data_IF_676544887061
#
_entry.id   IF_676544887061
#
_cell.length_a   1.000
_cell.length_b   1.000
_cell.length_c   1.000
_cell.angle_alpha   90.00
_cell.angle_beta   90.00
_cell.angle_gamma   90.00
#
_symmetry.space_group_name_H-M   'P 1'
#
loop_
_entity.id
_entity.type
_entity.pdbx_description
1 polymer ?
#
# COMPACT_ATOMS: atom_id res chain seq x y z
N UNK A 1 35.43 11.93 -10.39
CA UNK A 1 35.30 10.48 -11.09
C UNK A 1 35.14 9.61 -10.45
N UNK A 2 34.13 9.93 -9.52
CA UNK A 2 33.09 9.05 -8.67
C UNK A 2 32.18 8.34 -9.08
N UNK A 3 32.62 6.85 -9.64
CA UNK A 3 31.34 5.22 -9.41
C UNK A 3 30.14 5.96 -10.90
N UNK A 4 30.87 5.88 -11.97
CA UNK A 4 29.85 5.25 -13.26
C UNK A 4 29.38 4.10 -12.79
N UNK A 5 28.40 4.02 -12.12
CA UNK A 5 27.54 2.82 -11.39
C UNK A 5 26.67 2.48 -12.58
N UNK A 6 27.15 1.20 -13.23
CA UNK A 6 26.70 0.84 -14.38
C UNK A 6 25.48 0.82 -14.15
N UNK A 7 24.78 2.29 -14.68
CA UNK A 7 23.40 2.57 -14.95
C UNK A 7 22.77 1.53 -15.81
N UNK A 8 23.55 1.50 -17.08
CA UNK A 8 23.18 0.57 -18.04
C UNK A 8 22.81 -0.60 -18.02
N UNK A 9 24.14 -1.56 -16.93
CA UNK A 9 23.95 -2.96 -16.52
C UNK A 9 22.56 -2.85 -15.49
N UNK A 10 22.47 -2.04 -14.61
CA UNK A 10 21.09 -1.81 -13.46
C UNK A 10 19.87 -1.81 -14.63
N UNK A 11 19.99 -0.86 -15.87
CA UNK A 11 18.92 -0.82 -16.54
C UNK A 11 18.50 -2.25 -17.08
N UNK A 12 19.66 -2.95 -18.06
CA UNK A 12 19.38 -3.93 -18.52
C UNK A 12 18.58 -5.16 -17.53
N UNK A 13 19.28 -5.37 -15.91
CA UNK A 13 18.49 -6.18 -14.90
C UNK A 13 17.12 -5.68 -14.92
N UNK A 14 17.14 -4.41 -14.69
CA UNK A 14 15.37 -4.56 -14.14
C UNK A 14 15.06 -4.84 -15.63
N UNK A 15 14.75 -4.23 -16.63
CA UNK A 15 14.26 -4.62 -17.45
C UNK A 15 13.89 -6.28 -17.95
N UNK A 16 14.83 -6.86 -17.52
CA UNK A 16 14.77 -8.57 -17.47
C UNK A 16 13.67 -8.61 -16.31
N UNK A 17 14.17 -8.31 -15.27
CA UNK A 17 13.17 -8.71 -14.14
C UNK A 17 11.76 -8.26 -13.93
N UNK A 18 11.67 -7.48 -14.94
CA UNK A 18 9.85 -6.53 -14.71
C UNK A 18 10.01 -7.21 -16.11
N UNK A 19 9.82 -8.40 -16.41
CA UNK A 19 9.23 -8.88 -17.96
C UNK A 19 7.97 -9.25 -17.66
N UNK A 20 7.71 -9.86 -16.34
CA UNK A 20 6.80 -10.65 -15.85
C UNK A 20 5.10 -9.39 -15.77
N UNK A 21 5.69 -8.20 -15.47
CA UNK A 21 5.12 -7.05 -15.39
C UNK A 21 3.58 -7.11 -16.36
N UNK A 22 3.86 -7.13 -17.60
CA UNK A 22 3.10 -7.40 -18.84
C UNK A 22 1.94 -8.17 -18.74
N UNK A 23 2.62 -9.73 -18.23
CA UNK A 23 1.65 -10.57 -18.03
C UNK A 23 0.75 -10.82 -17.07
N UNK A 24 1.22 -10.09 -15.52
CA UNK A 24 0.54 -10.18 -14.55
C UNK A 24 -0.58 -8.89 -14.96
N UNK A 25 -0.05 -7.31 -15.51
CA UNK A 25 -1.41 -6.54 -15.73
C UNK A 25 -2.33 -6.97 -17.04
N UNK A 26 -1.82 -8.11 -17.92
CA UNK A 26 -3.19 -8.31 -19.09
C UNK A 26 -3.88 -9.48 -18.24
N UNK A 27 -3.12 -10.44 -17.15
CA UNK A 27 -4.36 -11.29 -16.78
C UNK A 27 -5.12 -10.52 -15.43
N UNK A 28 -4.53 -9.80 -15.00
CA UNK A 28 -5.61 -8.77 -13.68
C UNK A 28 -6.93 -8.37 -14.61
N UNK A 29 -6.14 -7.24 -15.81
CA UNK A 29 -7.57 -6.82 -16.32
C UNK A 29 -8.62 -7.64 -17.20
N UNK A 30 -8.38 -8.89 -16.84
CA UNK A 30 -9.50 -10.19 -17.68
C UNK A 30 -10.73 -9.93 -16.60
N UNK A 31 -10.18 -9.18 -15.43
CA UNK A 31 -11.05 -9.51 -14.46
C UNK A 31 -11.30 -7.90 -13.86
N UNK A 32 -10.58 -7.35 -13.64
CA UNK A 32 -10.53 -5.78 -13.24
C UNK A 32 -10.71 -4.93 -14.62
N UNK A 33 -12.09 -3.74 -13.89
CA UNK A 33 -12.01 -2.87 -14.96
C UNK A 33 -12.03 -1.49 -14.43
N UNK A 34 -11.43 -0.55 -15.00
CA UNK A 34 -11.22 0.57 -14.59
C UNK A 34 -10.92 0.76 -13.12
N UNK A 35 -9.99 0.34 -12.61
CA UNK A 35 -9.18 0.32 -11.19
C UNK A 35 -7.46 -0.01 -11.97
N UNK A 36 -7.67 0.81 -12.49
CA UNK A 36 -5.68 0.54 -12.99
C UNK A 36 -5.14 0.83 -12.11
N UNK A 37 -5.42 2.11 -11.59
CA UNK A 37 -4.72 2.95 -10.30
C UNK A 37 -4.45 1.97 -9.23
N UNK A 38 -5.81 1.05 -8.43
CA UNK A 38 -5.78 0.56 -7.47
C UNK A 38 -4.59 -0.78 -7.38
N UNK A 39 -4.82 -1.31 -8.90
CA UNK A 39 -3.94 -2.35 -9.23
C UNK A 39 -2.12 -2.45 -9.32
N UNK A 40 -2.00 -1.26 -9.69
CA UNK A 40 -0.73 -0.64 -9.81
C UNK A 40 -0.28 -0.30 -8.64
N UNK A 41 -0.99 0.25 -7.41
CA UNK A 41 -0.85 0.46 -6.08
C UNK A 41 -0.93 -0.41 -4.79
N UNK A 42 -1.29 -1.93 -5.27
CA UNK A 42 -1.31 -2.94 -4.96
C UNK A 42 0.23 -3.73 -5.60
N UNK A 43 0.46 -3.60 -6.49
CA UNK A 43 2.04 -3.69 -7.11
C UNK A 43 2.87 -2.88 -6.23
N UNK A 44 2.83 -1.71 -6.88
CA UNK A 44 3.67 -1.20 -6.51
C UNK A 44 3.86 -1.19 -4.54
N UNK A 45 2.80 -1.59 -3.59
CA UNK A 45 2.66 -1.87 -2.29
C UNK A 45 3.79 -3.74 -2.32
N UNK A 46 3.50 -4.47 -2.84
CA UNK A 46 3.99 -5.27 -2.91
C UNK A 46 5.70 -5.47 -3.13
N UNK A 47 5.66 -4.81 -4.64
CA UNK A 47 7.24 -4.70 -4.78
C UNK A 47 8.07 -3.80 -3.77
N UNK A 48 7.46 -2.70 -2.94
CA UNK A 48 8.00 -2.00 -2.39
C UNK A 48 8.26 -2.60 -0.20
N UNK A 49 7.42 -3.75 -0.78
CA UNK A 49 7.47 -4.15 0.89
C UNK A 49 6.41 -3.40 1.82
N UNK A 50 5.68 -2.71 1.09
CA UNK A 50 5.13 -1.90 2.12
C UNK A 50 3.40 -2.23 2.08
N UNK A 51 2.55 -2.02 3.21
CA UNK A 51 1.35 -1.98 3.40
C UNK A 51 0.56 -0.79 2.75
N UNK A 52 -1.01 -0.99 2.22
CA UNK A 52 -1.66 -0.47 1.86
C UNK A 52 -2.93 -0.18 2.48
N UNK A 53 -3.44 1.27 2.80
CA UNK A 53 -4.72 1.51 3.28
C UNK A 53 -5.63 2.50 2.05
N UNK A 54 -6.44 1.33 2.16
CA UNK A 54 -7.47 1.86 0.88
C UNK A 54 -8.83 2.45 1.31
N UNK A 55 -8.82 4.00 1.03
CA UNK A 55 -10.82 4.60 1.50
C UNK A 55 -11.38 4.19 0.03
N UNK A 56 -12.41 4.16 0.31
CA UNK A 56 -13.47 3.95 -0.77
C UNK A 56 -15.11 3.82 -0.02
N UNK A 57 -16.36 3.65 -1.20
CA UNK A 57 -17.25 3.56 -0.85
C UNK A 57 -17.06 1.67 -1.06
N UNK A 58 -18.40 1.07 -0.47
CA UNK A 58 -18.58 -0.12 -0.49
C UNK A 58 -18.81 -0.56 -1.85
N UNK A 59 -18.64 -1.81 -1.99
CA UNK A 59 -18.60 -1.86 -3.93
C UNK A 59 -17.53 -1.89 -5.33
N UNK A 60 -16.37 -1.18 -4.62
CA UNK A 60 -15.20 -0.70 -5.70
C UNK A 60 -14.63 -1.85 -6.41
N UNK A 61 -15.21 -3.15 -6.24
CA UNK A 61 -13.97 -4.77 -6.73
C UNK A 61 -13.12 -4.68 -5.67
N UNK A 62 -12.51 -4.23 -4.50
CA UNK A 62 -11.25 -4.05 -3.22
C UNK A 62 -11.34 -5.59 -3.76
N UNK A 63 -12.37 -6.67 -2.99
CA UNK A 63 -11.72 -7.83 -2.73
C UNK A 63 -11.48 -8.82 -3.53
N UNK A 64 -12.10 -8.25 -4.85
CA UNK A 64 -12.08 -8.94 -6.38
C UNK A 64 -9.92 -8.34 -6.99
N UNK A 65 -10.09 -7.57 -6.52
CA UNK A 65 -8.52 -6.62 -6.90
C UNK A 65 -7.49 -7.55 -6.07
N UNK A 66 -7.71 -7.39 -4.58
CA UNK A 66 -6.34 -8.20 -4.08
C UNK A 66 -6.50 -9.40 -4.19
N UNK A 67 -7.31 -10.58 -4.66
CA UNK A 67 -7.84 -11.65 -4.45
C UNK A 67 -7.25 -12.08 -5.91
N UNK A 68 -7.98 -11.43 -7.17
CA UNK A 68 -6.94 -11.47 -8.53
C UNK A 68 -5.76 -11.56 -8.66
N UNK A 69 -4.74 -10.38 -7.94
CA UNK A 69 -3.46 -10.28 -7.83
C UNK A 69 -2.71 -11.28 -7.10
N UNK A 70 -3.24 -11.85 -5.75
CA UNK A 70 -2.74 -13.22 -5.47
C UNK A 70 -3.00 -14.51 -5.94
N UNK A 71 -3.61 -14.33 -7.05
CA UNK A 71 -4.21 -15.99 -8.20
C UNK A 71 -3.12 -15.72 -8.90
N UNK A 72 -3.03 -14.11 -9.50
CA UNK A 72 -1.88 -14.38 -10.48
C UNK A 72 -0.85 -14.27 -10.34
N UNK A 73 -0.66 -14.00 -8.74
CA UNK A 73 1.36 -14.45 -8.49
C UNK A 73 1.10 -15.45 -7.75
N UNK A 74 0.16 -16.70 -7.59
CA UNK A 74 -0.04 -18.13 -7.25
C UNK A 74 0.81 -17.84 -6.00
N UNK A 75 0.05 -17.12 -5.03
CA UNK A 75 -0.03 -16.58 -3.32
C UNK A 75 -1.12 -16.98 -2.76
N UNK A 76 -0.87 -17.29 -1.72
CA UNK A 76 -2.15 -17.45 -0.43
C UNK A 76 -2.81 -16.31 -0.40
N UNK A 77 -3.85 -15.97 0.13
CA UNK A 77 -5.49 -15.02 -0.17
C UNK A 77 -5.72 -15.48 1.35
N UNK A 78 -5.68 -14.57 2.25
CA UNK A 78 -6.95 -14.75 3.01
C UNK A 78 -7.81 -13.10 3.48
N UNK A 79 -8.97 -13.28 3.91
CA UNK A 79 -9.82 -12.25 4.30
C UNK A 79 -10.47 -12.27 5.44
N UNK A 80 -9.65 -10.83 5.90
CA UNK A 80 -10.45 -10.92 7.79
C UNK A 80 -10.93 -9.83 7.41
N UNK A 81 -12.14 -10.08 8.36
CA UNK A 81 -13.40 -8.91 8.58
C UNK A 81 -13.24 -8.58 9.66
N UNK A 82 -12.89 -7.12 9.86
CA UNK A 82 -12.77 -6.63 11.33
C UNK A 82 -14.56 -6.28 11.49
N UNK A 83 -14.36 -6.96 13.07
CA UNK A 83 -15.96 -6.60 13.84
C UNK A 83 -15.94 -6.03 15.31
N UNK A 84 -16.66 -5.53 15.69
CA UNK A 84 -16.41 -4.97 17.16
C UNK A 84 -15.89 -6.20 18.36
N UNK A 85 -16.20 -7.38 17.98
CA UNK A 85 -16.33 -8.47 19.24
C UNK A 85 -14.71 -9.37 18.82
N UNK A 86 -14.08 -8.52 17.50
CA UNK A 86 -12.97 -9.35 17.33
C UNK A 86 -11.74 -9.76 17.73
N UNK A 87 -11.16 -10.88 18.35
CA UNK A 87 -9.96 -10.65 19.31
C UNK A 87 -8.90 -10.59 18.82
N UNK A 88 -7.57 -9.86 19.38
CA UNK A 88 -6.12 -10.47 18.51
C UNK A 88 -5.45 -11.69 18.42
N UNK A 89 -6.04 -12.58 18.93
CA UNK A 89 -5.97 -13.85 18.90
C UNK A 89 -6.68 -14.38 17.70
N UNK A 90 -7.85 -13.84 17.25
CA UNK A 90 -8.88 -14.34 16.33
C UNK A 90 -7.52 -13.83 14.90
N UNK A 91 -6.98 -13.17 15.17
CA UNK A 91 -5.89 -12.54 13.77
C UNK A 91 -4.43 -13.13 13.66
N UNK A 92 -3.88 -13.45 14.52
CA UNK A 92 -2.92 -13.43 14.96
C UNK A 92 -2.65 -15.33 14.78
N UNK A 93 -3.68 -15.97 16.05
CA UNK A 93 -3.97 -17.42 15.84
C UNK A 93 -3.69 -17.51 17.82
N UNK A 94 -4.19 -18.72 17.78
CA UNK A 94 -4.19 -19.40 19.46
C UNK A 94 -3.82 -20.52 19.84
N UNK A 95 -3.32 -20.78 20.91
CA UNK A 95 -3.49 -22.10 21.60
C UNK A 95 -4.45 -22.90 21.55
N UNK A 96 -4.53 -24.11 21.07
CA UNK A 96 -5.27 -25.31 20.70
C UNK A 96 -5.07 -26.33 22.11
N UNK A 97 -5.96 -26.75 23.36
CA UNK A 97 -5.54 -28.32 23.68
C UNK A 97 -5.89 -28.95 22.92
N UNK A 98 -4.76 -30.00 22.77
CA UNK A 98 -5.26 -31.39 22.02
C UNK A 98 -5.28 -32.47 23.58
N UNK A 99 -6.63 -32.70 23.61
CA UNK A 99 -7.08 -33.63 24.74
C UNK A 99 -6.29 -35.22 24.80
N UNK A 100 -6.33 -35.59 23.10
CA UNK A 100 -5.52 -36.76 23.01
C UNK A 100 -4.01 -37.06 23.13
N UNK A 101 -3.59 -35.55 23.19
CA UNK A 101 -2.26 -35.42 23.52
C UNK A 101 -1.42 -34.76 25.10
N UNK A 102 -2.86 -34.39 25.38
CA UNK A 102 -2.36 -33.77 26.40
C UNK A 102 -1.55 -32.67 26.39
N UNK A 103 -1.69 -31.85 25.29
CA UNK A 103 -0.37 -30.71 25.03
C UNK A 103 -1.32 -29.90 24.40
N UNK A 104 -0.38 -28.37 24.28
CA UNK A 104 -0.85 -27.28 23.32
C UNK A 104 -0.30 -27.68 22.18
N UNK A 105 -1.18 -27.33 20.90
CA UNK A 105 -0.64 -27.13 20.01
C UNK A 105 -1.06 -25.60 19.50
N UNK A 106 -0.55 -24.82 18.36
CA UNK A 106 -0.58 -23.68 17.71
C UNK A 106 -1.52 -24.02 16.35
N UNK A 107 -2.53 -23.27 16.51
CA UNK A 107 -3.37 -22.83 15.45
C UNK A 107 -2.81 -21.35 14.63
N UNK A 108 -2.31 -21.74 13.57
CA UNK A 108 -1.54 -20.09 13.08
C UNK A 108 -3.20 -19.62 12.37
N UNK A 109 -3.36 -18.01 12.91
CA UNK A 109 -4.20 -16.98 12.40
C UNK A 109 -4.45 -17.06 10.95
N UNK A 110 -5.21 -16.09 10.69
CA UNK A 110 -5.54 -15.84 8.54
C UNK A 110 -4.70 -14.77 8.26
N UNK A 111 -3.73 -14.17 9.66
CA UNK A 111 -2.56 -13.20 9.02
C UNK A 111 -1.13 -14.19 8.72
N UNK A 112 -1.38 -15.61 8.90
CA UNK A 112 -0.44 -16.72 8.22
C UNK A 112 -0.70 -16.67 6.08
N UNK A 113 -0.27 -15.34 5.70
CA UNK A 113 -1.30 -15.93 4.14
C UNK A 113 -0.06 -14.90 3.55
N UNK A 114 -0.02 -15.00 2.07
CA UNK A 114 0.77 -13.68 1.53
C UNK A 114 0.38 -12.57 1.12
N UNK A 115 -1.12 -12.94 0.92
CA UNK A 115 -1.94 -11.35 0.80
C UNK A 115 -3.33 -11.84 1.49
N UNK A 116 -3.75 -10.34 2.77
CA UNK A 116 -4.21 -10.07 3.60
C UNK A 116 -5.15 -8.70 3.05
N UNK A 117 -6.53 -8.76 2.73
CA UNK A 117 -7.96 -8.14 3.23
C UNK A 117 -8.11 -8.22 4.31
N UNK A 118 -7.40 -6.87 5.22
CA UNK A 118 -8.12 -6.66 5.94
C UNK A 118 -9.15 -5.70 5.92
N UNK A 119 -10.88 -6.26 5.91
CA UNK A 119 -12.02 -5.26 5.55
C UNK A 119 -12.66 -4.35 7.08
N UNK A 120 -12.72 -3.37 6.35
CA UNK A 120 -13.28 -2.41 7.84
C UNK A 120 -12.50 -2.46 8.85
N UNK A 121 -11.33 -2.09 8.93
CA UNK A 121 -10.02 -1.80 10.03
C UNK A 121 -10.94 -1.19 11.11
N UNK A 122 -11.41 0.27 10.77
CA UNK A 122 -12.05 0.54 11.86
C UNK A 122 -13.27 0.02 12.12
N UNK A 123 -13.94 -1.06 12.47
CA UNK A 123 -14.65 -1.91 13.41
C UNK A 123 -14.76 -2.25 14.03
N UNK A 124 -13.13 -2.67 14.46
CA UNK A 124 -12.56 -3.31 15.49
C UNK A 124 -11.96 -2.08 16.61
N UNK A 125 -11.81 -2.78 17.51
CA UNK A 125 -11.17 -2.14 19.07
C UNK A 125 -9.41 -1.80 18.35
N UNK A 126 -9.14 -0.72 18.98
CA UNK A 126 -7.63 -0.45 19.11
C UNK A 126 -6.59 -1.08 19.17
N UNK A 127 -6.95 -2.72 20.16
CA UNK A 127 -6.24 -3.37 20.57
C UNK A 127 -5.79 -4.64 19.23
N UNK A 128 -7.32 -5.00 18.70
CA UNK A 128 -7.32 -5.49 17.52
C UNK A 128 -6.36 -4.99 16.19
N UNK A 129 -6.77 -3.71 15.98
CA UNK A 129 -6.19 -2.87 14.94
C UNK A 129 -4.58 -2.75 15.15
N UNK A 130 -4.31 -2.82 16.69
CA UNK A 130 -2.25 -2.68 16.93
C UNK A 130 -2.09 -3.96 17.11
N UNK A 131 -3.02 -5.43 16.78
CA UNK A 131 -2.46 -6.92 16.93
C UNK A 131 -1.90 -6.62 15.22
N UNK A 132 -2.65 -6.31 14.37
CA UNK A 132 -2.41 -6.07 12.76
C UNK A 132 -1.12 -5.81 12.33
N UNK A 133 -0.96 -4.32 13.12
CA UNK A 133 -0.18 -3.09 12.50
C UNK A 133 1.15 -3.55 12.83
N UNK A 134 1.21 -4.68 14.15
CA UNK A 134 2.52 -5.26 15.00
C UNK A 134 2.91 -6.14 14.19
N UNK A 135 2.22 -7.22 13.64
CA UNK A 135 2.30 -8.20 12.16
C UNK A 135 3.08 -7.46 11.38
N UNK A 136 2.36 -6.62 10.43
CA UNK A 136 3.12 -5.37 9.71
C UNK A 136 4.39 -4.73 10.11
N UNK A 137 4.41 -4.23 11.02
CA UNK A 137 5.92 -3.93 11.36
C UNK A 137 6.94 -5.26 11.67
N UNK A 138 6.63 -6.15 12.39
CA UNK A 138 7.54 -7.17 12.79
C UNK A 138 7.79 -8.25 12.15
N UNK A 139 6.98 -8.22 11.03
CA UNK A 139 7.02 -9.45 10.07
C UNK A 139 6.92 -10.71 10.43
N UNK A 140 6.98 -11.11 11.87
CA UNK A 140 6.54 -11.98 12.52
C UNK A 140 5.68 -12.00 13.53
N UNK A 141 4.92 -13.05 14.67
CA UNK A 141 3.48 -13.03 15.89
C UNK A 141 4.47 -14.02 16.81
N UNK A 142 3.97 -13.60 17.78
CA UNK A 142 4.51 -14.60 19.10
C UNK A 142 3.06 -15.48 19.47
N UNK A 143 2.76 -16.46 19.70
CA UNK A 143 1.91 -17.45 19.83
C UNK A 143 2.55 -17.81 21.57
N UNK A 144 1.53 -17.49 22.26
CA UNK A 144 2.71 -18.45 23.75
C UNK A 144 3.78 -18.23 23.60
N UNK A 145 4.84 -18.89 23.55
CA UNK A 145 6.07 -18.90 23.92
C UNK A 145 6.63 -18.44 22.78
N UNK A 146 6.26 -18.86 21.55
CA UNK A 146 7.03 -19.36 20.21
C UNK A 146 6.70 -17.97 19.26
N UNK A 147 7.71 -17.37 18.37
CA UNK A 147 7.81 -16.62 17.56
C UNK A 147 7.66 -17.42 16.22
N UNK A 148 6.85 -16.87 15.60
CA UNK A 148 6.21 -17.82 14.01
C UNK A 148 6.43 -16.08 12.80
N UNK A 149 7.62 -16.51 11.97
CA UNK A 149 7.34 -15.38 10.68
C UNK A 149 6.47 -15.73 9.72
N UNK A 150 5.63 -14.50 9.13
CA UNK A 150 4.81 -14.63 8.45
C UNK A 150 5.02 -14.88 6.79
N UNK A 151 4.49 -15.54 5.97
CA UNK A 151 5.29 -15.53 4.63
C UNK A 151 5.44 -14.66 3.85
N UNK A 152 6.37 -14.76 3.01
CA UNK A 152 7.24 -14.24 2.13
C UNK A 152 6.52 -14.36 0.51
N UNK A 153 6.04 -13.38 -0.26
CA UNK A 153 5.86 -11.72 -0.16
C UNK A 153 4.80 -11.46 0.90
N UNK A 154 4.70 -10.78 1.72
CA UNK A 154 3.78 -10.26 2.81
C UNK A 154 3.07 -8.98 2.33
N UNK A 155 2.11 -8.79 2.25
CA UNK A 155 1.12 -7.62 1.49
C UNK A 155 -0.51 -7.53 2.32
N UNK A 156 -0.71 -6.69 3.08
CA UNK A 156 -1.60 -6.19 3.70
C UNK A 156 -2.46 -4.98 2.92
N UNK A 157 -3.82 -5.12 2.66
CA UNK A 157 -4.22 -3.90 2.41
C UNK A 157 -5.91 -4.16 3.21
N UNK A 158 -5.58 -2.85 3.99
CA UNK A 158 -6.59 -2.39 4.53
C UNK A 158 -7.55 -1.46 3.75
N UNK A 159 -8.85 -2.13 4.63
CA UNK A 159 -9.95 -1.26 3.86
C UNK A 159 -10.57 0.18 4.83
N UNK A 160 -11.11 0.81 4.59
CA UNK A 160 -12.11 1.99 5.49
C UNK A 160 -12.93 2.69 4.90
N UNK A 161 -14.37 2.33 5.55
CA UNK A 161 -15.24 3.06 4.47
C UNK A 161 -15.77 4.14 5.54
N UNK A 162 -15.76 5.34 4.90
CA UNK A 162 -15.59 6.81 4.94
C UNK A 162 -17.06 7.69 5.91
N UNK A 163 -17.96 6.51 5.14
CA UNK A 163 -19.54 6.70 5.85
C UNK A 163 -19.83 6.49 7.09
N UNK A 164 -19.62 4.92 7.74
CA UNK A 164 -20.11 4.53 8.82
C UNK A 164 -19.16 5.44 9.87
N UNK A 165 -19.82 6.20 10.66
CA UNK A 165 -19.81 6.65 11.76
C UNK A 165 -20.32 5.94 12.93
N UNK A 166 -21.40 5.20 12.92
CA UNK A 166 -21.66 4.18 14.16
C UNK A 166 -20.91 3.31 14.57
N UNK A 167 -20.33 3.14 15.53
CA UNK A 167 -19.63 2.00 15.93
C UNK A 167 -18.27 1.62 15.04
N UNK A 168 -17.38 2.84 14.37
CA UNK A 168 -16.18 3.19 14.39
C UNK A 168 -15.45 3.46 15.46
N UNK A 169 -14.21 2.81 15.28
CA UNK A 169 -12.83 3.28 15.68
C UNK A 169 -11.71 4.13 14.76
N UNK A 170 -11.86 5.14 14.46
CA UNK A 170 -10.94 5.71 13.94
C UNK A 170 -9.34 5.59 14.05
N UNK A 171 -8.52 5.06 13.06
CA UNK A 171 -7.20 4.51 12.99
C UNK A 171 -6.48 5.87 13.97
N UNK A 172 -5.91 6.16 14.80
CA UNK A 172 -4.91 7.16 15.07
C UNK A 172 -3.99 7.07 14.44
N UNK A 173 -3.36 8.18 14.00
CA UNK A 173 -2.75 8.59 13.18
C UNK A 173 -0.83 8.05 12.78
N UNK A 174 -0.68 7.84 14.10
CA UNK A 174 0.91 7.13 14.33
C UNK A 174 0.32 5.50 13.69
N UNK A 175 -0.92 5.00 13.85
CA UNK A 175 -1.08 3.83 13.28
C UNK A 175 -1.64 3.71 11.77
N UNK A 176 -2.09 5.08 11.50
CA UNK A 176 -2.06 5.28 9.88
C UNK A 176 -0.81 5.62 9.64
N UNK A 177 0.31 6.18 9.65
CA UNK A 177 1.99 6.10 9.46
C UNK A 177 2.06 4.97 9.55
N UNK A 178 2.03 3.94 9.72
CA UNK A 178 2.37 2.38 9.54
C UNK A 178 2.35 2.17 7.97
N UNK A 179 1.17 2.51 7.41
CA UNK A 179 0.67 2.09 5.93
C UNK A 179 1.91 3.16 4.85
N UNK A 180 2.36 2.06 4.46
CA UNK A 180 3.26 2.85 3.24
C UNK A 180 2.65 3.64 2.33
N UNK A 181 1.21 3.68 1.62
CA UNK A 181 0.09 4.08 0.90
C UNK A 181 -0.84 3.92 1.60
N UNK A 182 -1.58 5.11 1.16
CA UNK A 182 -3.10 5.58 1.18
C UNK A 182 -3.81 5.91 0.07
N UNK A 183 -4.80 5.09 -0.28
CA UNK A 183 -4.95 4.66 -1.83
C UNK A 183 -6.70 5.47 -1.90
N UNK A 184 -6.71 6.46 -2.37
CA UNK A 184 -8.40 6.94 -2.43
C UNK A 184 -9.08 6.10 -4.23
N UNK A 185 -10.27 5.29 -3.65
CA UNK A 185 -10.70 4.87 -5.03
C UNK A 185 -12.08 5.72 -4.89
N UNK A 186 -12.56 6.32 -6.25
CA UNK A 186 -13.69 6.82 -6.80
C UNK A 186 -14.89 5.59 -7.36
N UNK A 187 -16.01 6.26 -7.35
CA UNK A 187 -16.40 5.26 -8.18
C UNK A 187 -16.23 5.10 -9.91
N UNK A 188 -16.22 4.15 -10.48
CA UNK A 188 -15.70 3.97 -12.42
C UNK A 188 -16.44 5.19 -12.91
N UNK A 189 -16.34 5.32 -14.14
CA UNK A 189 -16.57 6.07 -14.89
C UNK A 189 -17.28 5.19 -16.24
N UNK A 190 -18.35 6.38 -16.84
CA UNK A 190 -19.62 5.68 -16.99
C UNK A 190 -19.28 4.48 -17.79
N UNK A 191 -18.19 4.57 -18.87
CA UNK A 191 -18.08 3.60 -19.78
C UNK A 191 -17.41 2.04 -19.11
N UNK A 192 -16.57 2.47 -18.00
CA UNK A 192 -15.67 1.64 -17.44
C UNK A 192 -17.13 0.68 -16.74
N UNK A 193 -17.97 1.37 -15.99
CA UNK A 193 -19.16 0.48 -15.09
C UNK A 193 -19.83 0.24 -16.34
N UNK A 194 -20.22 0.24 -17.40
CA UNK A 194 -20.72 -0.50 -19.13
C UNK A 194 -20.29 -1.41 -18.75
N UNK A 195 -18.93 -1.67 -18.77
CA UNK A 195 -18.49 -2.69 -19.12
C UNK A 195 -18.44 -3.48 -17.93
N UNK A 196 -18.29 -3.14 -16.73
CA UNK A 196 -18.21 -3.44 -15.61
C UNK A 196 -19.61 -4.89 -15.33
N UNK A 197 -20.74 -3.83 -15.98
CA UNK A 197 -22.33 -4.54 -16.13
C UNK A 197 -22.14 -5.71 -16.94
N UNK A 198 -21.53 -5.31 -17.98
CA UNK A 198 -21.30 -6.86 -18.93
C UNK A 198 -21.22 -7.59 -18.88
N UNK A 199 -19.94 -7.40 -17.81
CA UNK A 199 -18.83 -8.79 -17.46
C UNK A 199 -19.87 -9.18 -16.37
N UNK A 200 -20.17 -9.01 -15.86
CA UNK A 200 -20.85 -9.45 -14.72
C UNK A 200 -22.47 -10.06 -15.25
N UNK A 201 -23.06 -9.62 -15.99
CA UNK A 201 -24.50 -10.14 -16.67
C UNK A 201 -23.76 -11.68 -17.32
N UNK A 202 -22.55 -11.56 -18.07
CA UNK A 202 -21.80 -12.64 -19.33
C UNK A 202 -21.37 -13.90 -18.43
N UNK A 203 -20.76 -13.28 -16.89
CA UNK A 203 -20.59 -14.31 -15.78
C UNK A 203 -19.05 -14.34 -16.95
N UNK A 204 -18.73 -13.55 -17.48
CA UNK A 204 -16.93 -13.02 -17.64
C UNK A 204 -16.27 -12.54 -16.66
N UNK A 205 -16.97 -12.15 -14.92
CA UNK A 205 -16.02 -12.08 -14.18
C UNK A 205 -15.86 -12.93 -13.35
N UNK A 206 -16.32 -14.32 -13.43
CA UNK A 206 -16.13 -15.73 -13.02
C UNK A 206 -14.91 -16.47 -14.16
N UNK A 207 -14.17 -15.34 -14.89
CA UNK A 207 -12.95 -16.01 -15.25
C UNK A 207 -11.89 -16.25 -14.26
N UNK A 208 -11.51 -17.75 -14.53
CA UNK A 208 -10.26 -18.07 -13.67
C UNK A 208 -8.94 -17.61 -14.08
N UNK A 209 -8.76 -16.90 -12.65
CA UNK A 209 -7.01 -16.27 -12.68
C UNK A 209 -6.15 -17.24 -13.09
N UNK A 210 -5.10 -17.62 -14.03
CA UNK A 210 -4.49 -18.20 -14.23
C UNK A 210 -2.68 -17.98 -13.42
N UNK A 211 -2.21 -18.59 -12.68
CA UNK A 211 -1.05 -18.29 -12.14
C UNK A 211 0.28 -18.04 -12.95
N UNK A 212 0.37 -16.79 -13.50
CA UNK A 212 1.35 -16.02 -14.41
C UNK A 212 2.36 -15.79 -14.11
N UNK A 213 2.99 -15.55 -12.38
CA UNK A 213 3.71 -15.13 -12.21
C UNK A 213 4.15 -16.09 -10.66
N UNK A 214 5.17 -16.08 -10.10
CA UNK A 214 5.39 -16.97 -9.03
C UNK A 214 5.53 -16.13 -7.74
N UNK A 215 6.21 -16.62 -6.46
CA UNK A 215 6.35 -15.94 -5.45
C UNK A 215 7.37 -15.28 -5.69
N UNK A 216 8.59 -16.22 -5.99
CA UNK A 216 10.01 -16.43 -5.62
C UNK A 216 10.59 -14.87 -7.26
N UNK A 217 9.35 -14.87 -7.96
CA UNK A 217 9.90 -13.60 -8.91
C UNK A 217 9.70 -12.25 -8.40
N UNK A 218 8.54 -11.95 -7.43
CA UNK A 218 8.30 -11.08 -6.48
C UNK A 218 9.07 -10.91 -5.66
N UNK A 219 9.90 -11.79 -4.79
CA UNK A 219 10.89 -11.65 -4.04
C UNK A 219 12.13 -10.89 -5.10
N UNK A 220 12.64 -11.92 -5.92
CA UNK A 220 13.52 -11.18 -6.62
C UNK A 220 13.41 -9.81 -6.99
N UNK A 221 12.29 -9.45 -7.56
CA UNK A 221 11.77 -7.82 -8.14
C UNK A 221 12.30 -7.47 -7.56
N UNK A 222 12.05 -7.70 -5.52
CA UNK A 222 11.76 -7.03 -4.78
C UNK A 222 13.35 -6.20 -4.01
N UNK A 223 14.74 -7.13 -4.58
CA UNK A 223 15.90 -6.72 -4.44
C UNK A 223 16.29 -5.90 -5.46
N UNK A 224 15.57 -6.67 -6.99
CA UNK A 224 16.03 -5.13 -7.80
C UNK A 224 15.69 -3.65 -7.84
N UNK A 225 14.32 -3.36 -7.60
CA UNK A 225 13.51 -2.70 -6.39
C UNK A 225 14.69 -2.08 -5.61
N UNK A 226 15.53 -2.22 -4.64
CA UNK A 226 16.14 -2.13 -4.10
C UNK A 226 17.32 -1.39 -4.57
N UNK A 227 18.22 -2.05 -5.62
CA UNK A 227 19.18 -1.88 -6.62
C UNK A 227 18.62 -0.50 -7.67
N UNK A 228 17.30 -0.14 -7.90
CA UNK A 228 17.30 0.99 -8.96
C UNK A 228 18.29 2.39 -8.03
N UNK A 229 18.59 2.68 -9.31
CA UNK A 229 19.74 3.90 -8.80
C UNK A 229 18.76 4.98 -8.52
N UNK A 230 18.96 5.74 -7.32
CA UNK A 230 18.59 7.19 -7.62
C UNK A 230 19.63 8.61 -7.34
N UNK A 231 19.59 9.48 -7.94
CA UNK A 231 20.52 10.80 -8.09
C UNK A 231 20.46 11.44 -6.48
N UNK A 232 21.42 11.74 -5.72
CA UNK A 232 21.31 12.66 -4.88
C UNK A 232 20.49 13.85 -4.93
N UNK A 233 20.32 14.52 -6.29
CA UNK A 233 19.14 15.51 -6.48
C UNK A 233 17.57 14.98 -6.25
N UNK A 234 17.69 13.68 -6.82
CA UNK A 234 16.29 13.34 -6.38
C UNK A 234 15.79 12.93 -4.94
N UNK A 235 17.10 12.69 -4.14
CA UNK A 235 16.73 12.40 -2.32
C UNK A 235 16.92 14.08 -2.12
N UNK A 236 17.46 14.95 -2.80
CA UNK A 236 17.22 16.45 -2.26
C UNK A 236 15.15 16.85 -2.45
N UNK A 237 15.12 16.03 -3.38
CA UNK A 237 13.61 16.52 -3.82
C UNK A 237 12.48 15.88 -3.13
N UNK A 238 13.32 14.74 -2.75
CA UNK A 238 12.10 14.05 -1.86
C UNK A 238 11.95 14.61 -0.31
N UNK A 239 13.15 15.26 0.18
CA UNK A 239 13.37 16.24 1.25
C UNK A 239 12.90 17.21 1.38
N UNK A 240 13.24 18.11 0.24
CA UNK A 240 12.36 19.31 -0.02
C UNK A 240 11.18 18.97 0.32
N UNK A 241 10.32 17.88 -0.16
CA UNK A 241 8.97 18.30 0.07
C UNK A 241 8.50 17.66 1.10
N UNK A 242 9.38 16.60 1.56
CA UNK A 242 8.56 16.21 3.06
C UNK A 242 9.18 17.92 4.29
N UNK A 243 9.99 18.14 3.97
CA UNK A 243 9.85 19.37 4.93
C UNK A 243 9.22 20.69 4.61
N UNK A 244 8.93 20.85 3.20
CA UNK A 244 7.61 21.60 2.94
C UNK A 244 6.53 21.22 3.58
N UNK A 245 6.22 20.42 4.21
CA UNK A 245 5.18 20.13 4.86
C UNK A 245 5.24 20.18 6.77
N UNK A 246 6.65 20.24 7.04
CA UNK A 246 6.76 20.85 7.94
C UNK A 246 7.15 22.09 7.93
N UNK A 247 7.42 22.85 7.03
CA UNK A 247 7.87 24.29 7.00
C UNK A 247 7.88 25.10 6.29
N UNK A 248 6.50 25.11 5.86
CA UNK A 248 6.49 25.54 4.07
C UNK A 248 6.57 26.89 4.19
N UNK A 249 6.65 28.06 5.13
CA UNK A 249 7.20 29.46 5.33
C UNK A 249 8.38 29.44 4.46
N UNK A 250 9.23 28.85 5.44
CA UNK A 250 10.81 28.59 4.68
C UNK A 250 10.79 28.15 2.85
N UNK A 251 9.91 27.50 2.39
CA UNK A 251 9.57 27.52 0.99
C UNK A 251 8.77 28.35 0.02
N UNK A 252 8.36 29.36 0.81
CA UNK A 252 7.69 30.23 -0.22
C UNK A 252 6.77 30.26 -0.24
N UNK A 253 5.73 29.18 0.89
CA UNK A 253 4.21 29.15 0.62
C UNK A 253 3.83 29.19 2.19
N UNK A 254 4.14 30.21 2.25
CA UNK A 254 3.64 30.78 3.88
C UNK A 254 1.86 31.07 3.76
N UNK A 255 1.39 30.90 2.68
CA UNK A 255 -0.11 30.37 3.12
C UNK A 255 -0.93 28.90 3.52
N UNK A 256 0.45 27.96 3.38
CA UNK A 256 0.45 26.85 3.71
C UNK A 256 0.38 26.67 5.38
N UNK A 257 1.26 27.39 5.64
CA UNK A 257 1.37 27.09 6.95
C UNK A 257 0.39 27.23 8.16
N UNK A 258 -0.32 28.11 7.78
CA UNK A 258 -1.26 28.50 9.00
C UNK A 258 -2.61 27.11 8.90
N UNK A 259 -2.57 25.89 7.58
CA UNK A 259 -3.52 25.46 6.93
C UNK A 259 -2.82 23.73 7.84
N UNK A 260 -1.45 23.59 8.27
CA UNK A 260 -1.01 22.32 8.60
C UNK A 260 -0.93 22.11 10.35
N UNK A 261 -1.54 21.76 10.66
CA UNK A 261 -1.50 21.00 12.41
C UNK A 261 -0.05 20.56 12.46
N UNK A 262 -0.23 19.12 11.79
CA UNK A 262 1.65 18.61 11.62
C UNK A 262 2.06 18.20 10.19
N UNK A 263 3.29 18.12 10.09
CA UNK A 263 4.03 17.75 8.48
C UNK A 263 4.38 16.05 8.48
N UNK A 264 5.03 15.86 7.20
CA UNK A 264 4.96 14.31 7.30
C UNK A 264 6.22 13.57 8.14
N UNK A 265 6.05 12.76 8.89
CA UNK A 265 6.93 11.96 9.22
C UNK A 265 8.66 11.65 8.77
N UNK A 266 9.25 11.36 9.27
CA UNK A 266 10.36 10.57 8.43
C UNK A 266 10.02 9.48 7.86
N UNK A 267 9.26 8.59 7.99
CA UNK A 267 8.46 7.58 7.44
C UNK A 267 8.48 7.82 5.44
N UNK A 268 7.58 9.25 5.86
CA UNK A 268 6.88 9.87 4.34
C UNK A 268 8.32 9.77 3.59
N UNK A 269 9.55 10.51 3.71
CA UNK A 269 11.17 10.69 2.82
C UNK A 269 11.21 8.99 2.56
N UNK A 270 11.42 8.27 3.57
CA UNK A 270 11.90 6.75 2.93
C UNK A 270 10.38 5.70 2.32
N UNK A 271 9.26 6.04 2.47
CA UNK A 271 8.20 5.70 1.67
C UNK A 271 8.12 6.67 0.36
N UNK A 272 8.47 7.58 0.46
CA UNK A 272 8.80 7.95 -1.50
C UNK A 272 10.42 7.70 -1.68
N UNK A 273 11.12 7.54 -1.28
CA UNK A 273 12.32 6.97 -2.00
C UNK A 273 11.76 5.13 -2.37
N UNK A 274 11.51 4.76 -1.55
CA UNK A 274 10.98 3.38 -1.58
C UNK A 274 9.97 3.12 -2.82
N UNK A 275 8.95 4.05 -3.01
CA UNK A 275 7.63 4.23 -3.81
C UNK A 275 8.60 4.47 -5.06
N UNK A 276 8.98 5.33 -5.07
CA UNK A 276 9.46 5.79 -6.43
C UNK A 276 10.57 5.05 -7.18
N UNK A 277 11.64 4.48 -6.66
CA UNK A 277 12.18 3.15 -6.93
C UNK A 277 11.17 2.39 -7.77
N UNK A 278 9.74 1.48 -6.71
CA UNK A 278 9.29 0.45 -7.08
C UNK A 278 8.11 0.85 -8.51
N UNK A 279 8.19 2.62 -8.36
CA UNK A 279 7.14 3.29 -9.62
C UNK A 279 8.43 2.99 -10.87
N UNK A 280 9.42 3.58 -10.63
CA UNK A 280 10.47 3.29 -12.05
C UNK A 280 11.10 1.48 -12.33
N UNK A 281 10.69 0.62 -11.37
CA UNK A 281 10.73 -0.71 -11.69
C UNK A 281 9.62 -1.05 -12.15
N UNK A 282 8.25 -0.85 -12.03
CA UNK A 282 7.51 -0.83 -12.78
C UNK A 282 7.54 -0.22 -14.36
N UNK A 283 7.69 0.70 -14.64
CA UNK A 283 8.26 1.70 -15.54
C UNK A 283 9.56 0.61 -16.74
N UNK A 284 9.60 -0.04 -15.80
CA UNK A 284 11.29 -0.90 -16.49
C UNK A 284 12.39 0.16 -16.83
N UNK A 285 12.49 0.80 -15.82
CA UNK A 285 14.27 1.75 -15.81
C UNK A 285 14.53 1.61 -14.39
N UNK A 286 15.77 1.51 -14.10
CA UNK A 286 16.94 1.19 -13.00
C UNK A 286 17.06 2.39 -13.03
N UNK A 287 16.60 3.35 -12.99
CA UNK A 287 16.86 4.56 -12.39
C UNK A 287 15.83 5.50 -12.55
N UNK A 288 15.53 6.11 -11.24
CA UNK A 288 14.29 6.85 -10.66
C UNK A 288 14.21 8.79 -11.21
N UNK A 289 13.49 9.10 -12.06
CA UNK A 289 13.19 10.71 -12.24
C UNK A 289 12.46 11.20 -11.39
N UNK A 290 11.93 12.57 -11.56
CA UNK A 290 10.62 12.98 -10.46
C UNK A 290 9.86 12.86 -10.59
N UNK A 291 9.57 12.48 -11.85
CA UNK A 291 7.91 11.82 -12.45
C UNK A 291 7.30 11.02 -11.69
N UNK A 292 8.32 10.01 -11.31
CA UNK A 292 7.96 8.92 -10.32
C UNK A 292 7.50 9.28 -8.66
N UNK A 293 8.60 10.03 -8.17
CA UNK A 293 8.42 10.70 -7.03
C UNK A 293 6.84 11.82 -6.99
N UNK A 294 6.74 12.65 -8.02
CA UNK A 294 5.39 13.15 -8.14
C UNK A 294 4.10 12.06 -8.13
N UNK A 295 4.45 10.91 -8.95
CA UNK A 295 3.41 10.05 -8.98
C UNK A 295 3.02 9.25 -8.12
N UNK A 296 3.68 9.28 -7.13
CA UNK A 296 3.47 7.97 -5.95
C UNK A 296 2.90 9.51 -4.33
N UNK A 297 3.24 10.38 -4.50
CA UNK A 297 3.39 11.72 -3.10
C UNK A 297 2.28 11.62 -2.86
N UNK A 298 1.07 11.39 -3.44
CA UNK A 298 -0.39 12.23 -2.40
C UNK A 298 -0.73 10.54 -2.58
N UNK A 299 -0.34 9.32 -2.61
CA UNK A 299 -0.54 8.18 -1.78
C UNK A 299 0.41 7.75 -0.48
N UNK A 300 1.46 8.49 -0.58
CA UNK A 300 2.38 8.68 0.33
C UNK A 300 2.43 9.62 1.64
N UNK A 301 1.73 10.91 0.86
CA UNK A 301 1.61 11.89 1.83
C UNK A 301 0.38 12.01 2.21
N UNK A 302 -0.66 11.50 2.14
CA UNK A 302 -2.03 11.82 2.20
C UNK A 302 -2.23 11.59 3.78
N UNK A 303 -1.69 10.81 4.16
CA UNK A 303 -2.12 10.57 5.99
C UNK A 303 -1.17 10.79 6.32
N UNK A 304 -0.26 11.77 5.88
CA UNK A 304 1.14 12.16 7.04
C UNK A 304 0.95 13.18 7.36
N UNK A 305 -0.11 14.29 6.69
CA UNK A 305 -0.11 15.58 7.31
C UNK A 305 -1.81 15.75 7.85
N UNK A 306 -1.58 16.44 8.72
CA UNK A 306 -2.70 16.84 10.01
C UNK A 306 -2.84 18.16 9.55
N UNK A 307 -4.23 18.11 9.12
CA UNK A 307 -5.10 19.47 8.78
C UNK A 307 -4.98 20.31 9.99
N UNK A 308 -5.23 21.85 9.93
CA UNK A 308 -5.45 22.54 11.15
C UNK A 308 -7.19 22.81 10.95
N UNK A 309 -7.64 23.25 11.84
CA UNK A 309 -9.35 23.64 12.40
C UNK A 309 -9.28 24.48 10.88
N UNK A 310 -8.41 25.23 10.86
CA UNK A 310 -8.93 26.93 9.85
C UNK A 310 -8.69 26.18 8.72
N UNK A 311 -7.84 24.94 8.23
CA UNK A 311 -8.04 23.76 6.61
C UNK A 311 -9.03 23.30 6.66
N UNK A 312 -9.75 23.16 7.90
CA UNK A 312 -11.10 22.19 7.72
C UNK A 312 -12.50 23.17 7.64
N UNK A 313 -11.75 24.56 8.16
CA UNK A 313 -13.45 25.54 7.96
C UNK A 313 -13.23 26.10 6.39
N UNK A 314 -12.02 26.35 6.01
CA UNK A 314 -12.28 26.32 4.59
C UNK A 314 -12.22 25.25 3.79
N UNK A 315 -12.41 23.93 4.44
CA UNK A 315 -12.82 23.02 3.03
C UNK A 315 -11.45 22.59 2.05
N UNK A 316 -10.31 22.69 3.01
CA UNK A 316 -9.10 22.51 2.30
C UNK A 316 -8.78 21.23 2.95
N UNK A 317 -8.60 20.48 1.85
CA UNK A 317 -8.13 18.82 2.11
C UNK A 317 -6.26 18.61 2.30
N UNK A 318 -5.99 17.11 2.30
CA UNK A 318 -4.70 17.39 2.30
C UNK A 318 -3.75 17.07 0.84
N UNK A 319 -4.89 16.62 -0.04
CA UNK A 319 -4.64 17.11 -1.32
C UNK A 319 -4.30 17.95 -2.15
N UNK A 320 -5.10 18.84 -1.52
CA UNK A 320 -4.75 20.15 -1.84
C UNK A 320 -3.29 20.88 -1.75
N UNK A 321 -2.97 20.82 -0.32
CA UNK A 321 -1.70 20.82 0.42
C UNK A 321 -0.65 20.46 -0.11
N UNK A 322 -0.63 18.99 -0.50
CA UNK A 322 0.48 18.39 -1.57
C UNK A 322 0.46 18.49 -2.49
N UNK A 323 -1.07 18.61 -3.30
CA UNK A 323 -0.76 19.51 -5.08
C UNK A 323 0.16 20.88 -4.72
N UNK A 324 -0.26 21.52 -3.82
CA UNK A 324 0.69 22.50 -3.81
C UNK A 324 2.05 22.58 -3.93
N UNK A 325 2.01 21.87 -2.80
CA UNK A 325 4.01 21.66 -2.56
C UNK A 325 4.91 21.24 -3.51
N UNK A 326 3.86 20.13 -4.39
CA UNK A 326 4.80 19.58 -5.52
C UNK A 326 4.91 20.45 -6.84
N UNK A 327 3.88 21.44 -7.00
CA UNK A 327 4.11 22.21 -8.03
C UNK A 327 5.16 23.41 -7.35
N UNK A 328 5.01 23.53 -6.51
CA UNK A 328 5.92 24.72 -5.93
C UNK A 328 7.65 24.50 -5.71
N UNK A 329 7.73 22.95 -5.29
CA UNK A 329 9.28 22.10 -5.10
C UNK A 329 9.91 22.26 -6.74
N UNK A 330 10.79 23.02 -6.92
CA UNK A 330 11.90 22.98 -8.11
C UNK A 330 11.69 21.50 -8.53
N UNK A 331 11.82 21.00 -10.00
CA UNK A 331 12.23 19.94 -10.22
C UNK A 331 13.73 19.68 -10.63
N UNK A 332 14.42 19.28 -9.91
CA UNK A 332 16.01 18.95 -10.19
C UNK A 332 16.73 18.88 -11.20
#
# INVERSE_FOLDING_TARGET
MQTSIDIEAINQQIYIDSAFMERLNEETSKVIVGQKHMIDRLILGLLAEGHVLLEGLPGLAKTLAIKTLASAVNADFNRIQFTPDLLPSDIVGTMIYNPGQHDFSVRKGPIFANFILADEINRAPAKVQAALLEAMQERQVTIGKESYKLNEPFLVLATQNPIEQEGTYPLPEAQVDRFMLKVNISYPERDEEKLIMRRNISGETSQKIEPVVQKEDIIKARKSVKRVYMDEKIENYILDIVFATRNADKFNMKALTPLISYGASPRASINLAIAARAHAFMQRRGYVIPDDVRSVAKDVMRHRIGLSYEAEAENINQEYIITQIINTIPVP
#
